data_IF_731124495490
#
_entry.id   IF_731124495490
#
_cell.length_a   1.000
_cell.length_b   1.000
_cell.length_c   1.000
_cell.angle_alpha   90.00
_cell.angle_beta   90.00
_cell.angle_gamma   90.00
#
_symmetry.space_group_name_H-M   'P 1'
#
loop_
_entity.id
_entity.type
_entity.pdbx_description
1 polymer ?
#
# COMPACT_ATOMS: atom_id res chain seq x y z
N UNK A 1 -21.75 8.11 11.88
CA UNK A 1 -20.90 8.93 12.07
C UNK A 1 -19.74 8.35 12.70
N UNK A 2 -18.57 7.72 11.90
CA UNK A 2 -17.53 7.33 11.96
C UNK A 2 -16.43 8.29 12.50
N UNK A 3 -16.38 8.77 13.78
CA UNK A 3 -15.09 9.27 14.67
C UNK A 3 -14.40 8.36 15.16
N UNK A 4 -13.02 7.74 14.46
CA UNK A 4 -11.91 7.54 15.26
C UNK A 4 -11.64 8.37 16.48
N UNK A 5 -11.84 8.05 17.74
CA UNK A 5 -11.69 8.83 18.72
C UNK A 5 -9.91 8.97 18.39
N UNK A 6 -9.40 10.58 18.77
CA UNK A 6 -8.47 10.80 18.92
C UNK A 6 -7.99 10.98 20.29
N UNK A 7 -7.15 9.97 21.13
CA UNK A 7 -6.85 9.70 22.09
C UNK A 7 -5.62 10.74 22.67
N UNK A 8 -5.17 11.56 23.57
CA UNK A 8 -4.58 11.81 24.54
C UNK A 8 -3.44 11.91 23.97
N UNK A 9 -2.77 13.16 24.33
CA UNK A 9 -1.42 13.61 24.01
C UNK A 9 -0.26 12.54 24.55
N UNK A 10 0.53 12.52 23.63
CA UNK A 10 2.45 12.09 23.46
C UNK A 10 3.59 12.60 23.54
N UNK A 11 3.98 13.14 24.22
CA UNK A 11 5.01 13.84 24.38
C UNK A 11 6.19 13.68 23.33
N UNK A 12 7.34 14.67 22.66
CA UNK A 12 8.01 14.31 21.06
C UNK A 12 9.20 13.58 21.91
N UNK A 13 9.79 12.83 20.92
CA UNK A 13 11.15 12.68 21.20
C UNK A 13 11.82 13.26 19.67
N UNK A 14 13.11 14.08 19.67
CA UNK A 14 13.96 14.27 18.80
C UNK A 14 13.90 15.30 17.72
N UNK A 15 15.03 16.37 18.07
CA UNK A 15 14.75 17.27 16.86
C UNK A 15 15.88 17.95 15.36
N UNK A 16 15.16 17.75 14.38
CA UNK A 16 16.08 18.80 13.35
C UNK A 16 15.43 18.28 12.16
N UNK A 17 15.36 19.12 10.91
CA UNK A 17 14.98 19.20 9.91
C UNK A 17 15.06 18.37 8.69
N UNK A 18 14.87 17.01 9.02
CA UNK A 18 15.05 16.28 8.26
C UNK A 18 13.84 15.29 8.07
N UNK A 19 13.39 14.18 7.17
CA UNK A 19 12.37 13.53 7.55
C UNK A 19 12.50 12.53 8.28
N UNK A 20 13.94 11.99 8.31
CA UNK A 20 15.01 11.46 9.18
C UNK A 20 15.58 11.46 10.26
N UNK A 21 15.32 11.27 11.35
CA UNK A 21 16.32 11.15 12.70
C UNK A 21 17.71 11.36 11.75
N UNK A 22 18.52 12.22 13.11
CA UNK A 22 20.12 12.28 12.46
C UNK A 22 20.51 10.87 12.92
N UNK A 23 19.91 9.94 13.30
CA UNK A 23 20.68 8.55 13.57
C UNK A 23 20.26 7.57 12.24
N UNK A 24 19.09 8.36 11.75
CA UNK A 24 18.73 7.53 10.51
C UNK A 24 18.98 7.96 9.35
N UNK A 25 19.35 9.02 9.08
CA UNK A 25 20.47 9.59 7.87
C UNK A 25 21.99 9.30 7.91
N UNK A 26 22.16 9.13 9.17
CA UNK A 26 23.63 8.47 9.58
C UNK A 26 23.48 6.60 9.32
N UNK A 27 22.66 6.09 9.42
CA UNK A 27 22.41 4.79 9.05
C UNK A 27 22.22 4.70 7.74
N UNK A 28 21.21 5.81 6.96
CA UNK A 28 21.29 5.57 5.70
C UNK A 28 22.75 5.71 4.63
N UNK A 29 23.08 6.63 5.26
CA UNK A 29 25.06 6.85 4.68
C UNK A 29 25.93 6.28 5.00
N UNK A 30 25.63 5.36 6.55
CA UNK A 30 26.35 4.36 6.93
C UNK A 30 26.41 3.04 6.27
N UNK A 31 24.97 2.74 5.87
CA UNK A 31 24.77 1.14 5.19
C UNK A 31 25.07 2.20 3.24
N UNK A 32 24.69 2.61 2.97
CA UNK A 32 25.47 2.79 1.46
C UNK A 32 26.67 2.91 1.71
N UNK A 33 27.47 3.46 2.58
CA UNK A 33 29.18 3.33 2.05
C UNK A 33 29.58 2.31 2.80
N UNK A 34 29.03 1.48 3.60
CA UNK A 34 29.83 0.17 4.44
C UNK A 34 29.21 -1.28 3.76
N UNK A 35 28.35 -1.36 3.54
CA UNK A 35 28.09 -2.76 2.59
C UNK A 35 27.39 -2.68 1.41
N UNK A 36 27.48 -1.81 0.41
CA UNK A 36 27.57 -2.10 -0.88
C UNK A 36 26.54 -2.65 -0.96
N UNK A 37 25.53 -2.32 -1.36
CA UNK A 37 23.87 -2.98 -1.70
C UNK A 37 23.72 -3.97 -0.15
N UNK A 38 23.53 -3.22 0.18
CA UNK A 38 21.93 -3.54 1.65
C UNK A 38 21.83 -4.81 2.54
N UNK A 39 21.89 -4.34 4.17
CA UNK A 39 21.03 -4.90 4.48
C UNK A 39 20.97 -4.68 6.57
N UNK A 40 19.65 -4.52 6.85
CA UNK A 40 19.47 -4.44 7.95
C UNK A 40 19.29 -5.74 8.68
N UNK A 41 20.51 -6.17 9.27
CA UNK A 41 20.23 -7.93 9.69
C UNK A 41 19.21 -7.41 10.73
N UNK A 42 17.43 -7.80 10.00
CA UNK A 42 16.52 -8.37 10.89
C UNK A 42 16.61 -10.05 11.88
N UNK A 43 16.68 -10.13 13.48
CA UNK A 43 17.08 -10.84 13.87
C UNK A 43 16.38 -12.11 13.47
N UNK A 44 14.95 -11.87 13.01
CA UNK A 44 13.91 -12.75 12.78
C UNK A 44 13.97 -13.19 11.50
N UNK A 45 15.22 -13.12 10.74
CA UNK A 45 14.74 -13.30 9.41
C UNK A 45 14.66 -15.38 8.86
N UNK A 46 14.94 -16.25 9.91
CA UNK A 46 14.67 -17.70 9.51
C UNK A 46 13.31 -18.21 9.77
N UNK A 47 12.15 -16.85 9.96
CA UNK A 47 10.94 -17.15 10.58
C UNK A 47 10.07 -16.85 9.15
N UNK A 48 10.67 -16.06 7.90
CA UNK A 48 9.88 -15.65 7.30
C UNK A 48 10.35 -15.92 5.83
N UNK A 49 8.89 -16.46 5.29
CA UNK A 49 8.53 -17.03 3.98
C UNK A 49 7.68 -16.29 2.84
N UNK A 50 8.16 -15.90 1.89
CA UNK A 50 6.71 -15.52 1.19
C UNK A 50 6.14 -16.66 0.93
N UNK A 51 4.50 -16.65 1.09
CA UNK A 51 3.95 -17.86 0.84
C UNK A 51 3.86 -18.00 -0.31
N UNK A 52 3.71 -19.58 -0.99
CA UNK A 52 4.01 -19.59 -2.35
C UNK A 52 2.56 -19.38 -3.26
N UNK A 53 3.13 -19.58 -4.67
CA UNK A 53 2.15 -18.34 -5.33
C UNK A 53 0.88 -18.53 -5.44
N UNK A 54 0.26 -19.41 -5.10
CA UNK A 54 -1.07 -19.60 -4.90
C UNK A 54 -1.56 -19.96 -3.18
N UNK A 55 -2.35 -19.65 -2.46
CA UNK A 55 -2.71 -19.80 -1.24
C UNK A 55 -4.19 -19.82 -1.01
N UNK A 56 -4.91 -20.43 -0.52
CA UNK A 56 -6.47 -20.23 -0.41
C UNK A 56 -6.67 -20.10 1.32
N UNK A 57 -7.25 -18.96 2.14
CA UNK A 57 -7.87 -19.58 3.68
C UNK A 57 -9.67 -19.79 3.41
N UNK A 58 -9.68 -20.56 4.10
CA UNK A 58 -11.39 -21.05 4.17
C UNK A 58 -11.51 -19.91 5.47
N UNK A 59 -12.60 -19.45 5.77
CA UNK A 59 -13.85 -18.66 6.55
C UNK A 59 -14.85 -19.81 6.92
N UNK A 60 -14.96 -20.91 7.69
CA UNK A 60 -15.63 -21.68 7.46
C UNK A 60 -17.19 -21.26 7.95
N UNK A 61 -17.85 -21.47 7.09
CA UNK A 61 -19.72 -22.08 7.59
C UNK A 61 -19.93 -23.18 8.39
N UNK A 62 -20.23 -22.91 9.51
CA UNK A 62 -20.57 -24.28 10.20
C UNK A 62 -21.66 -25.54 9.52
N UNK A 63 -22.18 -25.10 8.96
CA UNK A 63 -23.37 -26.17 8.32
C UNK A 63 -23.25 -26.43 7.13
N UNK A 64 -22.22 -26.60 6.08
CA UNK A 64 -22.16 -27.70 5.40
C UNK A 64 -22.76 -27.52 3.99
N UNK A 65 -23.60 -26.55 3.79
CA UNK A 65 -24.28 -26.48 2.54
C UNK A 65 -24.01 -26.30 1.25
N UNK A 66 -24.41 -27.38 0.37
CA UNK A 66 -23.85 -26.47 -1.11
C UNK A 66 -24.63 -25.58 -1.56
N UNK A 67 -23.79 -24.04 -1.66
CA UNK A 67 -24.48 -22.93 -1.60
C UNK A 67 -23.94 -21.95 -3.50
N UNK A 68 -25.28 -21.36 -3.75
CA UNK A 68 -24.32 -20.39 -4.96
C UNK A 68 -23.68 -19.28 -4.40
N UNK A 69 -22.47 -19.48 -4.85
CA UNK A 69 -21.20 -18.83 -4.53
C UNK A 69 -21.05 -17.56 -5.56
N UNK A 70 -20.55 -16.20 -5.18
CA UNK A 70 -20.67 -15.23 -5.82
C UNK A 70 -18.65 -14.93 -5.58
N UNK A 71 -18.10 -14.32 -6.70
CA UNK A 71 -17.07 -13.64 -6.23
C UNK A 71 -16.69 -12.42 -6.29
N UNK A 72 -15.64 -11.63 -5.67
CA UNK A 72 -15.38 -10.56 -6.06
C UNK A 72 -13.47 -10.64 -5.60
N UNK A 73 -13.19 -9.64 -7.09
CA UNK A 73 -11.74 -10.00 -7.13
C UNK A 73 -10.96 -8.42 -7.09
N UNK A 74 -9.89 -8.62 -5.81
CA UNK A 74 -9.71 -7.17 -5.60
C UNK A 74 -7.90 -7.22 -5.75
N UNK A 75 -7.69 -6.21 -6.79
CA UNK A 75 -6.42 -6.60 -6.53
C UNK A 75 -5.52 -5.27 -5.69
N UNK A 76 -4.35 -4.90 -5.55
CA UNK A 76 -3.52 -4.44 -4.89
C UNK A 76 -2.29 -3.82 -5.25
N UNK A 77 -2.14 -2.75 -5.75
CA UNK A 77 -1.33 -1.69 -6.70
C UNK A 77 -0.23 -1.44 -5.39
N UNK A 78 0.97 -1.39 -5.17
CA UNK A 78 2.07 -0.57 -4.57
C UNK A 78 2.23 0.64 -4.91
N UNK A 79 3.49 1.07 -4.33
CA UNK A 79 3.53 2.85 -4.92
C UNK A 79 3.67 3.41 -6.48
N UNK A 80 3.09 4.40 -6.40
CA UNK A 80 2.70 4.96 -7.74
C UNK A 80 3.08 6.31 -7.68
N UNK A 81 4.38 6.66 -8.77
CA UNK A 81 5.08 7.95 -8.13
C UNK A 81 5.42 8.51 -9.69
N UNK A 82 5.39 9.30 -10.04
CA UNK A 82 6.03 10.60 -10.85
C UNK A 82 7.41 9.48 -11.45
N UNK A 83 7.40 9.45 -12.92
CA UNK A 83 8.78 8.91 -13.36
C UNK A 83 9.50 9.53 -13.78
N UNK A 84 11.14 9.63 -13.92
CA UNK A 84 12.08 10.09 -14.10
C UNK A 84 11.54 11.11 -15.25
N UNK A 85 11.21 10.88 -16.51
CA UNK A 85 11.17 11.00 -17.67
C UNK A 85 9.66 12.42 -17.76
N UNK A 86 9.27 12.11 -16.71
CA UNK A 86 8.05 12.84 -16.21
C UNK A 86 6.55 12.45 -17.14
N UNK A 87 6.94 11.49 -17.84
CA UNK A 87 5.88 10.80 -18.68
C UNK A 87 4.96 9.73 -17.96
N UNK A 88 3.72 9.27 -17.95
CA UNK A 88 2.86 8.16 -17.59
C UNK A 88 4.08 6.85 -17.87
N UNK A 89 3.75 6.01 -16.86
CA UNK A 89 4.80 4.67 -17.22
C UNK A 89 3.84 4.07 -18.33
N UNK A 90 4.30 3.52 -19.69
CA UNK A 90 3.73 2.19 -19.90
C UNK A 90 3.37 0.48 -19.90
N UNK A 91 2.09 0.84 -19.45
CA UNK A 91 1.33 -0.38 -18.95
C UNK A 91 1.23 -1.69 -20.19
N UNK A 92 2.27 -2.58 -19.54
CA UNK A 92 2.06 -3.84 -20.78
C UNK A 92 1.20 -4.13 -20.78
N UNK A 93 0.75 -5.30 -21.74
CA UNK A 93 -0.30 -6.29 -22.20
C UNK A 93 -0.63 -7.06 -20.90
N UNK A 94 0.84 -7.52 -19.80
CA UNK A 94 0.32 -8.27 -18.98
C UNK A 94 -0.33 -7.53 -18.31
N UNK A 95 0.14 -6.51 -17.60
CA UNK A 95 -0.47 -5.73 -16.39
C UNK A 95 -2.12 -5.83 -16.77
N UNK A 96 -2.40 -5.07 -18.20
CA UNK A 96 -3.58 -5.04 -18.62
C UNK A 96 -4.49 -5.42 -18.16
N UNK A 97 -3.78 -7.08 -18.36
CA UNK A 97 -5.29 -7.95 -18.61
C UNK A 97 -5.14 -8.63 -17.37
N UNK A 98 -4.00 -7.91 -16.18
CA UNK A 98 -4.26 -8.42 -15.12
C UNK A 98 -5.71 -7.10 -14.39
N UNK A 99 -5.27 -5.90 -14.02
CA UNK A 99 -6.09 -5.26 -14.01
C UNK A 99 -7.29 -5.17 -14.62
N UNK A 100 -7.42 -5.58 -15.84
CA UNK A 100 -9.02 -5.75 -16.49
C UNK A 100 -9.64 -6.83 -15.77
N UNK A 101 -9.13 -7.98 -14.95
CA UNK A 101 -9.63 -8.71 -14.52
C UNK A 101 -10.61 -8.18 -13.17
N UNK A 102 -10.02 -7.13 -12.78
CA UNK A 102 -10.41 -6.91 -11.59
C UNK A 102 -11.98 -6.49 -11.05
N UNK A 103 -12.24 -6.50 -9.91
CA UNK A 103 -13.62 -5.84 -9.78
C UNK A 103 -13.28 -4.43 -8.82
N UNK A 104 -12.44 -4.44 -7.72
CA UNK A 104 -11.69 -3.61 -6.79
C UNK A 104 -10.35 -3.41 -7.35
N UNK A 105 -9.74 -2.22 -7.20
CA UNK A 105 -8.27 -1.94 -7.05
C UNK A 105 -7.98 -0.75 -6.18
N UNK A 106 -6.82 -1.27 -5.11
CA UNK A 106 -6.87 -0.76 -4.33
C UNK A 106 -5.35 -0.05 -4.42
N UNK A 107 -4.72 1.35 -4.32
CA UNK A 107 -3.91 1.53 -5.15
C UNK A 107 -2.72 2.61 -4.25
N UNK A 108 -1.96 2.42 -4.26
CA UNK A 108 -1.08 3.84 -2.89
C UNK A 108 -0.75 5.29 -4.16
N UNK A 109 -1.14 6.35 -3.65
CA UNK A 109 -0.56 7.43 -4.30
C UNK A 109 0.22 8.06 -3.67
N UNK A 110 1.64 7.84 -4.30
CA UNK A 110 2.69 8.04 -2.72
C UNK A 110 3.04 9.53 -3.41
N UNK A 111 3.00 9.58 -4.28
CA UNK A 111 3.04 11.22 -4.84
C UNK A 111 1.71 12.47 -4.78
N UNK A 112 1.53 12.87 -4.42
CA UNK A 112 0.25 13.72 -4.07
C UNK A 112 0.21 14.49 -5.70
N UNK A 113 -1.07 14.58 -6.39
CA UNK A 113 -1.39 15.15 -7.32
C UNK A 113 -1.98 16.53 -7.46
N UNK A 114 -1.65 16.76 -8.62
CA UNK A 114 -1.34 18.44 -8.95
C UNK A 114 -2.18 18.44 -10.21
N UNK A 115 -2.93 19.61 -10.85
CA UNK A 115 -3.34 19.42 -11.89
C UNK A 115 -2.65 20.07 -13.34
N UNK A 116 -1.45 20.16 -12.76
CA UNK A 116 -0.47 21.04 -13.83
C UNK A 116 0.38 19.77 -14.81
N UNK A 117 0.23 20.31 -16.06
CA UNK A 117 0.82 19.41 -17.20
C UNK A 117 2.07 19.93 -17.34
N UNK A 118 2.51 21.47 -16.68
CA UNK A 118 3.74 21.59 -16.55
C UNK A 118 5.01 20.49 -16.37
N UNK A 119 6.16 20.25 -17.16
CA UNK A 119 7.24 19.65 -17.00
C UNK A 119 7.71 19.90 -15.70
N UNK A 120 7.34 18.82 -14.78
CA UNK A 120 8.58 18.66 -13.69
C UNK A 120 9.55 18.56 -14.22
N UNK A 121 10.72 19.30 -13.95
CA UNK A 121 12.11 19.07 -14.37
C UNK A 121 12.41 18.61 -12.80
N UNK A 122 12.71 17.78 -12.32
CA UNK A 122 13.60 17.20 -11.18
C UNK A 122 14.84 18.34 -11.23
N UNK A 123 14.76 19.85 -10.38
CA UNK A 123 15.93 20.20 -9.40
C UNK A 123 15.96 19.76 -8.95
N UNK A 124 16.69 19.87 -8.04
CA UNK A 124 17.32 20.03 -6.53
C UNK A 124 16.65 19.61 -5.13
N UNK A 125 14.99 19.99 -5.49
CA UNK A 125 14.29 20.16 -5.43
C UNK A 125 13.37 18.52 -4.91
N UNK A 126 13.67 17.93 -3.71
CA UNK A 126 13.36 16.98 -3.14
C UNK A 126 11.06 16.70 -3.50
N UNK A 127 10.79 17.84 -4.19
CA UNK A 127 9.19 17.58 -4.32
C UNK A 127 8.55 16.50 -5.06
N UNK A 128 8.30 15.26 -4.55
CA UNK A 128 7.18 14.24 -5.09
C UNK A 128 6.08 14.66 -5.36
N UNK A 129 5.82 15.49 -6.49
CA UNK A 129 4.59 15.96 -7.16
C UNK A 129 4.13 15.06 -8.56
N UNK A 130 3.01 14.90 -8.74
CA UNK A 130 2.90 14.08 -10.10
C UNK A 130 1.27 14.15 -10.41
N UNK A 131 1.58 14.81 -12.13
CA UNK A 131 0.07 15.38 -12.77
C UNK A 131 -0.95 14.27 -12.67
N UNK A 132 -2.23 14.06 -12.57
CA UNK A 132 -3.29 13.65 -12.90
C UNK A 132 -3.18 12.24 -14.03
N UNK A 133 -2.71 12.87 -15.43
CA UNK A 133 -2.42 11.60 -16.02
C UNK A 133 -2.02 10.70 -16.01
N UNK A 134 -0.86 10.47 -14.83
CA UNK A 134 -0.10 9.08 -14.35
C UNK A 134 -1.05 8.65 -14.21
N UNK A 135 -2.23 9.03 -12.98
CA UNK A 135 -3.38 7.82 -12.69
C UNK A 135 -4.71 7.60 -13.38
N UNK A 136 -4.83 8.35 -14.25
CA UNK A 136 -5.53 8.68 -15.78
C UNK A 136 -5.23 7.05 -16.73
N UNK A 137 -4.05 7.28 -17.20
CA UNK A 137 -3.02 6.29 -17.90
C UNK A 137 -2.99 4.57 -17.15
N UNK A 138 -3.54 4.50 -15.88
CA UNK A 138 -3.64 3.16 -15.30
C UNK A 138 -5.07 2.67 -15.10
N UNK A 139 -5.78 3.57 -14.69
CA UNK A 139 -6.94 4.01 -14.57
C UNK A 139 -7.72 2.61 -16.08
N UNK A 140 -7.34 3.87 -16.93
CA UNK A 140 -7.92 3.41 -18.65
C UNK A 140 -7.79 1.79 -18.92
N UNK A 141 -6.50 1.10 -18.01
CA UNK A 141 -6.94 -0.54 -17.96
C UNK A 141 -8.04 -1.05 -17.71
N UNK A 142 -8.78 -0.37 -16.95
CA UNK A 142 -9.87 -1.09 -15.88
C UNK A 142 -10.87 0.31 -15.65
N UNK A 143 -11.79 0.35 -16.10
CA UNK A 143 -12.54 1.77 -15.98
C UNK A 143 -13.64 1.00 -15.49
N UNK A 144 -14.24 0.19 -15.29
CA UNK A 144 -15.14 -0.66 -14.88
C UNK A 144 -15.26 -1.12 -13.15
N UNK A 145 -14.04 -1.28 -12.94
CA UNK A 145 -13.45 -1.46 -11.68
C UNK A 145 -13.85 -0.21 -10.86
N UNK A 146 -14.43 -0.84 -9.31
CA UNK A 146 -13.92 0.29 -8.39
C UNK A 146 -12.31 0.71 -7.49
N UNK A 147 -12.27 1.47 -8.17
CA UNK A 147 -10.89 2.17 -7.58
C UNK A 147 -11.20 2.78 -6.08
N UNK A 148 -9.99 2.62 -5.43
CA UNK A 148 -9.60 3.01 -4.26
C UNK A 148 -8.02 3.32 -3.98
N UNK A 149 -7.78 4.78 -3.88
CA UNK A 149 -6.49 5.38 -3.67
C UNK A 149 -6.33 6.10 -2.84
N UNK A 150 -5.20 5.63 -1.65
CA UNK A 150 -5.10 5.52 -0.39
C UNK A 150 -3.66 6.70 -0.33
N UNK A 151 -3.96 7.62 0.19
CA UNK A 151 -2.73 9.04 0.40
C UNK A 151 -2.17 8.95 1.70
N UNK A 152 -2.44 8.29 2.37
CA UNK A 152 -1.68 7.68 3.52
C UNK A 152 -0.24 7.33 3.56
N UNK A 153 0.58 8.32 3.53
CA UNK A 153 2.61 8.07 3.25
C UNK A 153 2.83 8.87 3.82
N UNK A 154 4.05 9.16 4.13
CA UNK A 154 5.25 10.33 3.97
C UNK A 154 5.44 11.06 3.19
N UNK A 155 4.99 11.27 1.99
CA UNK A 155 5.10 11.84 0.99
C UNK A 155 3.32 13.19 0.72
N UNK A 156 2.32 12.95 1.56
CA UNK A 156 1.20 13.17 1.52
C UNK A 156 1.33 14.88 1.61
N UNK A 157 2.40 15.35 2.34
CA UNK A 157 2.31 17.01 2.51
C UNK A 157 3.11 17.35 1.44
N UNK A 158 3.89 17.12 0.58
CA UNK A 158 4.70 17.70 -0.19
C UNK A 158 4.79 18.97 -1.15
N UNK A 159 3.11 18.79 -1.36
CA UNK A 159 2.46 19.74 -1.81
C UNK A 159 2.00 21.19 -0.76
N UNK A 160 1.75 20.80 0.17
CA UNK A 160 1.19 21.45 1.53
C UNK A 160 2.47 22.40 1.77
N UNK A 161 2.39 23.70 2.22
CA UNK A 161 3.32 25.05 2.37
C UNK A 161 4.38 24.38 3.72
N UNK A 162 5.49 24.89 3.99
CA UNK A 162 6.15 24.27 4.76
C UNK A 162 6.02 24.75 6.03
N UNK A 163 4.89 25.52 6.74
CA UNK A 163 4.45 25.56 7.57
C UNK A 163 3.43 24.53 8.23
N UNK A 164 3.47 23.12 7.42
CA UNK A 164 2.88 22.00 7.52
C UNK A 164 1.21 22.49 8.45
N UNK A 165 1.03 23.47 9.04
CA UNK A 165 -0.69 23.64 9.05
C UNK A 165 -1.60 23.74 8.02
N UNK A 166 -1.05 24.00 6.19
CA UNK A 166 -1.80 23.93 5.27
C UNK A 166 -2.37 22.74 5.29
N UNK A 167 -3.30 22.35 4.76
CA UNK A 167 -3.58 20.90 4.16
C UNK A 167 -4.41 21.54 2.91
N UNK A 168 -4.00 21.65 2.03
CA UNK A 168 -4.81 22.29 1.05
C UNK A 168 -3.90 21.48 -0.09
N UNK A 169 -3.11 21.20 0.11
CA UNK A 169 -2.11 20.04 -1.11
C UNK A 169 -2.60 18.32 -1.02
N UNK A 170 -3.03 18.45 -0.10
CA UNK A 170 -3.54 17.00 0.77
C UNK A 170 -5.04 16.98 0.01
N UNK A 171 -5.55 18.01 0.46
CA UNK A 171 -6.91 18.34 0.21
C UNK A 171 -7.18 18.39 -1.23
N UNK A 172 -6.89 19.09 -2.27
CA UNK A 172 -6.91 19.08 -3.65
C UNK A 172 -6.30 17.95 -4.45
N UNK A 173 -5.25 17.37 -3.46
CA UNK A 173 -4.84 15.73 -4.03
C UNK A 173 -6.26 14.72 -4.50
N UNK A 174 -7.10 14.58 -3.11
CA UNK A 174 -7.90 14.28 -3.15
C UNK A 174 -9.17 14.59 -3.78
N UNK A 175 -9.60 15.88 -4.19
CA UNK A 175 -10.12 16.61 -5.07
C UNK A 175 -10.07 16.33 -5.88
N UNK A 176 -8.94 16.49 -7.02
CA UNK A 176 -8.72 16.23 -8.21
C UNK A 176 -8.85 14.84 -8.44
N UNK A 177 -8.41 13.56 -7.88
CA UNK A 177 -8.55 12.25 -7.89
C UNK A 177 -10.18 12.08 -8.14
N UNK A 178 -10.82 12.75 -7.37
CA UNK A 178 -12.51 12.52 -7.56
C UNK A 178 -12.82 13.07 -8.75
N UNK A 179 -12.85 14.22 -9.13
CA UNK A 179 -13.18 14.78 -10.30
C UNK A 179 -12.47 14.39 -11.35
N UNK A 180 -11.19 13.91 -11.49
CA UNK A 180 -10.64 13.41 -12.24
C UNK A 180 -10.75 11.48 -13.04
N UNK A 181 -11.23 10.66 -12.02
CA UNK A 181 -11.32 9.72 -12.20
C UNK A 181 -13.04 8.92 -11.87
N UNK A 182 -13.90 8.43 -12.55
CA UNK A 182 -15.02 8.58 -12.30
C UNK A 182 -15.18 6.82 -11.09
N UNK A 183 -16.16 6.99 -10.45
CA UNK A 183 -16.12 6.14 -9.36
C UNK A 183 -14.77 5.79 -8.25
N UNK A 184 -14.10 6.69 -8.44
CA UNK A 184 -12.68 6.17 -7.44
C UNK A 184 -13.36 7.02 -6.11
N UNK A 185 -13.18 6.05 -5.12
CA UNK A 185 -12.72 6.56 -3.60
C UNK A 185 -11.28 7.18 -2.80
N UNK A 186 -11.05 7.56 -2.57
CA UNK A 186 -10.02 8.40 -1.23
C UNK A 186 -9.63 8.27 0.20
N UNK A 187 -8.78 7.17 0.33
CA UNK A 187 -8.33 6.87 1.93
C UNK A 187 -7.49 7.22 2.30
N UNK A 188 -7.26 7.03 3.67
CA UNK A 188 -6.02 7.52 4.32
C UNK A 188 -5.67 8.75 5.05
N UNK A 189 -6.99 9.67 4.86
CA UNK A 189 -6.95 10.89 5.65
C UNK A 189 -8.77 10.93 5.86
N UNK A 190 -9.00 11.93 7.23
CA UNK A 190 -10.61 11.93 7.23
C UNK A 190 -10.20 13.70 6.87
N UNK A 191 -10.57 14.34 5.80
CA UNK A 191 -10.24 15.82 5.45
C UNK A 191 -10.88 15.63 3.96
N UNK A 192 -11.26 16.90 3.24
CA UNK A 192 -12.09 16.90 2.26
C UNK A 192 -13.00 16.05 1.55
N UNK A 193 -12.06 14.86 0.69
CA UNK A 193 -13.32 13.91 0.25
C UNK A 193 -12.95 12.75 0.67
N UNK A 194 -11.43 12.57 1.08
CA UNK A 194 -10.89 11.35 1.41
C UNK A 194 -11.38 11.01 2.84
N UNK A 195 -11.78 9.66 2.85
CA UNK A 195 -12.32 8.75 4.21
C UNK A 195 -11.20 8.08 4.96
N UNK A 196 -11.45 7.82 6.14
CA UNK A 196 -10.56 7.50 7.52
C UNK A 196 -11.18 5.31 7.14
N UNK A 197 -11.62 5.63 6.81
CA UNK A 197 -12.58 4.26 6.47
C UNK A 197 -13.50 4.14 5.39
N UNK A 198 -13.11 3.10 4.41
CA UNK A 198 -14.18 2.91 3.71
C UNK A 198 -14.94 1.57 3.41
N UNK A 199 -16.20 2.16 3.39
CA UNK A 199 -17.07 0.75 3.61
C UNK A 199 -17.46 0.89 2.27
N UNK A 200 -17.24 -0.89 1.13
CA UNK A 200 -17.86 -1.19 0.18
C UNK A 200 -18.76 -2.74 0.48
N UNK A 201 -20.14 -2.45 -0.23
CA UNK A 201 -20.52 -3.63 -0.47
C UNK A 201 -20.88 -4.21 -1.76
N UNK A 202 -20.39 -5.13 -2.58
CA UNK A 202 -20.56 -6.09 -3.74
C UNK A 202 -22.46 -6.37 -3.90
N UNK A 203 -22.83 -6.54 -5.00
CA UNK A 203 -24.21 -6.76 -4.63
C UNK A 203 -24.83 -8.31 -4.42
N UNK A 204 -25.61 -7.51 -3.45
CA UNK A 204 -25.69 -9.24 -1.89
C UNK A 204 -24.81 -10.01 -1.53
N UNK A 205 -23.66 -8.74 -1.33
CA UNK A 205 -22.54 -9.56 -1.02
C UNK A 205 -22.01 -9.24 0.82
N UNK A 206 -20.71 -9.34 1.07
CA UNK A 206 -20.54 -9.12 2.30
C UNK A 206 -20.20 -7.38 2.29
N UNK A 207 -19.93 -6.89 3.35
CA UNK A 207 -19.46 -5.68 3.68
C UNK A 207 -18.38 -5.54 4.31
N UNK A 208 -17.32 -4.80 3.02
CA UNK A 208 -15.53 -4.55 3.38
C UNK A 208 -15.65 -3.83 3.44
N UNK A 209 -14.24 -3.55 4.59
CA UNK A 209 -13.92 -2.29 5.46
C UNK A 209 -12.56 -2.63 4.84
N UNK A 210 -12.24 -0.77 3.97
CA UNK A 210 -10.70 -0.62 4.04
C UNK A 210 -10.16 0.58 4.57
N UNK A 211 -9.02 0.66 5.80
CA UNK A 211 -8.70 1.10 6.23
C UNK A 211 -7.30 1.86 5.44
N UNK A 212 -6.66 2.99 4.86
CA UNK A 212 -5.26 3.08 4.89
C UNK A 212 -4.60 3.98 6.25
N UNK A 213 -3.43 3.61 6.62
CA UNK A 213 -3.03 4.57 6.96
C UNK A 213 -1.45 4.78 6.96
N UNK A 214 -0.77 5.74 7.38
CA UNK A 214 0.79 5.40 7.90
C UNK A 214 1.61 5.17 8.88
N UNK A 215 2.76 4.57 9.14
CA UNK A 215 3.19 4.49 10.27
C UNK A 215 4.31 5.40 10.35
N UNK A 216 4.85 6.19 9.15
CA UNK A 216 5.76 7.38 8.96
C UNK A 216 5.19 8.66 7.80
N UNK A 217 6.13 9.69 8.86
CA UNK A 217 5.90 10.72 7.94
C UNK A 217 6.99 11.88 8.01
N UNK A 218 7.33 12.19 6.84
CA UNK A 218 8.59 13.43 6.21
C UNK A 218 8.96 14.14 7.04
N UNK A 219 7.55 14.50 7.74
CA UNK A 219 8.03 15.55 8.92
C UNK A 219 6.61 15.14 9.88
N UNK A 220 7.09 14.69 11.38
CA UNK A 220 6.78 14.28 12.29
C UNK A 220 6.37 15.18 14.01
N UNK A 221 7.33 16.61 13.31
CA UNK A 221 7.69 17.39 14.58
C UNK A 221 6.36 17.67 15.41
N UNK A 222 5.01 16.91 15.04
CA UNK A 222 3.76 16.75 16.43
C UNK A 222 3.37 15.86 15.27
N UNK A 223 2.10 14.91 16.41
CA UNK A 223 0.84 14.02 15.85
C UNK A 223 0.13 14.90 15.89
N UNK A 224 0.18 15.85 15.65
CA UNK A 224 -0.99 16.82 15.58
C UNK A 224 -1.27 16.75 14.29
N UNK A 225 -0.87 16.30 13.17
CA UNK A 225 -1.12 16.73 11.79
C UNK A 225 -2.54 15.74 11.74
N UNK A 226 -3.71 15.69 12.48
CA UNK A 226 -5.19 15.58 11.95
C UNK A 226 -5.09 16.24 10.43
N UNK A 227 -4.99 16.02 8.95
CA UNK A 227 -6.01 14.55 9.41
C UNK A 227 -5.59 13.27 8.89
N UNK A 228 -4.91 13.12 8.69
CA UNK A 228 -4.07 11.45 7.82
C UNK A 228 -3.69 10.58 8.94
N UNK A 229 -4.50 9.65 8.54
CA UNK A 229 -4.70 7.93 9.40
C UNK A 229 -3.34 7.64 9.94
N UNK A 230 -3.01 7.59 11.50
CA UNK A 230 -1.28 6.91 11.56
C UNK A 230 -1.90 5.85 12.02
N UNK A 231 -0.37 5.19 11.96
CA UNK A 231 -1.11 4.01 12.87
C UNK A 231 -0.85 3.99 14.52
N UNK A 232 -0.23 4.84 14.90
CA UNK A 232 -0.72 5.07 16.65
C UNK A 232 -2.15 5.34 16.60
N UNK A 233 -3.12 5.65 15.77
CA UNK A 233 -4.83 5.81 15.82
C UNK A 233 -5.11 4.65 15.51
N UNK A 234 -4.38 3.55 15.03
CA UNK A 234 -5.20 2.06 15.10
C UNK A 234 -4.59 1.13 16.10
N UNK A 235 -5.18 1.05 16.76
CA UNK A 235 -5.12 0.10 18.33
C UNK A 235 -5.69 -0.64 18.26
N UNK A 236 -5.76 -1.97 19.19
CA UNK A 236 -6.48 -2.92 18.65
C UNK A 236 -8.14 -3.10 18.90
N UNK A 237 -8.83 -2.33 20.18
CA UNK A 237 -10.18 -1.81 20.33
C UNK A 237 -10.68 -1.46 19.23
N UNK A 238 -10.10 0.06 18.69
CA UNK A 238 -10.47 0.48 17.28
C UNK A 238 -10.63 -0.32 16.29
N UNK A 239 -9.79 -1.08 15.73
CA UNK A 239 -9.72 -2.33 15.00
C UNK A 239 -10.91 -2.90 15.07
N UNK A 240 -10.96 -4.00 16.49
CA UNK A 240 -12.28 -4.44 16.93
C UNK A 240 -13.58 -4.06 16.19
N UNK A 241 -13.34 -2.71 16.65
CA UNK A 241 -14.62 -1.94 16.58
C UNK A 241 -14.64 -1.83 15.36
N UNK A 242 -14.01 -1.55 14.46
CA UNK A 242 -14.13 -1.25 12.62
C UNK A 242 -14.89 -2.92 12.37
N UNK A 243 -13.92 -3.84 13.02
CA UNK A 243 -14.16 -5.71 12.65
C UNK A 243 -15.74 -5.41 12.78
N UNK A 244 -16.54 -5.28 13.89
CA UNK A 244 -17.95 -5.17 14.37
C UNK A 244 -18.88 -5.22 13.19
N UNK A 245 -18.81 -4.13 12.72
CA UNK A 245 -19.56 -3.52 11.88
C UNK A 245 -18.93 -4.06 9.77
N UNK A 246 -18.21 -5.31 10.09
CA UNK A 246 -17.59 -5.29 8.33
C UNK A 246 -17.19 -7.08 8.50
N UNK A 247 -17.98 -7.14 7.15
CA UNK A 247 -17.83 -8.99 7.04
C UNK A 247 -16.69 -9.42 6.75
N UNK A 248 -15.64 -8.40 6.32
CA UNK A 248 -13.74 -8.56 5.84
C UNK A 248 -13.43 -6.98 6.26
N UNK A 249 -12.07 -6.94 6.57
CA UNK A 249 -11.53 -5.88 6.73
C UNK A 249 -9.95 -5.76 6.43
N UNK A 250 -10.44 -4.89 5.29
CA UNK A 250 -8.76 -4.81 4.57
C UNK A 250 -7.79 -3.44 4.94
N UNK A 251 -6.50 -3.07 5.90
CA UNK A 251 -5.36 -2.31 5.75
C UNK A 251 -4.80 -2.48 4.67
N UNK A 252 -4.26 -1.26 4.45
CA UNK A 252 -3.71 -0.63 2.96
C UNK A 252 -2.50 0.47 3.85
N UNK A 253 -1.47 -0.28 3.97
CA UNK A 253 -0.32 0.36 4.85
C UNK A 253 0.86 0.66 4.71
N UNK A 254 1.62 2.14 5.00
CA UNK A 254 2.24 2.52 4.23
C UNK A 254 3.45 2.32 5.57
N UNK A 255 4.67 2.57 5.76
CA UNK A 255 5.71 1.71 6.79
C UNK A 255 6.94 1.18 6.29
N UNK A 256 7.16 0.62 7.32
CA UNK A 256 8.64 0.03 6.82
C UNK A 256 9.94 1.17 6.56
N UNK A 257 10.98 0.62 6.83
CA UNK A 257 12.42 1.24 6.07
C UNK A 257 12.40 1.07 4.88
N UNK A 258 12.90 2.08 4.64
CA UNK A 258 13.07 2.64 2.45
C UNK A 258 14.10 1.67 2.27
N UNK A 259 13.80 0.42 1.31
CA UNK A 259 14.39 -0.68 0.53
C UNK A 259 15.29 -1.26 1.34
N UNK A 260 14.45 -1.70 2.72
CA UNK A 260 14.99 -3.09 3.50
C UNK A 260 14.15 -3.90 2.44
N UNK A 261 15.05 -5.28 2.41
CA UNK A 261 14.53 -6.61 2.67
C UNK A 261 13.71 -6.95 3.16
N UNK A 262 13.56 -6.48 4.73
CA UNK A 262 13.02 -7.18 5.29
C UNK A 262 12.47 -6.45 6.84
N UNK A 263 11.21 -6.17 6.98
CA UNK A 263 9.95 -5.16 7.83
C UNK A 263 11.06 -5.64 9.02
N UNK A 264 10.64 -3.78 9.46
CA UNK A 264 11.13 -3.12 10.78
C UNK A 264 10.33 -4.16 12.06
N UNK A 265 11.39 -4.73 13.13
CA UNK A 265 10.66 -5.37 14.12
C UNK A 265 9.55 -4.74 14.75
N UNK A 266 9.25 -3.54 14.93
CA UNK A 266 8.02 -2.51 15.86
C UNK A 266 7.00 -2.99 14.72
N UNK A 267 7.43 -2.55 13.35
CA UNK A 267 6.54 -2.07 12.42
C UNK A 267 5.53 -3.68 12.33
N UNK A 268 6.58 -4.81 12.31
CA UNK A 268 5.57 -6.16 11.92
C UNK A 268 5.35 -6.75 13.11
N UNK A 269 5.48 -6.49 14.63
CA UNK A 269 5.12 -7.10 15.52
C UNK A 269 3.60 -6.18 16.08
N UNK A 270 3.42 -4.54 16.01
CA UNK A 270 2.60 -3.86 15.34
C UNK A 270 1.24 -4.29 14.50
N UNK A 271 1.83 -4.37 13.14
CA UNK A 271 0.65 -5.03 12.00
C UNK A 271 0.10 -6.90 12.21
N UNK A 272 1.04 -7.69 12.94
CA UNK A 272 0.51 -9.00 13.39
C UNK A 272 0.13 -8.55 14.11
N UNK A 273 -0.02 -8.15 15.44
CA UNK A 273 -1.00 -7.68 16.87
C UNK A 273 -2.41 -7.19 16.04
N UNK A 274 -2.41 -6.86 14.73
CA UNK A 274 -3.84 -5.76 14.08
C UNK A 274 -4.03 -6.56 13.23
N UNK A 275 -3.47 -8.36 13.04
CA UNK A 275 -4.06 -9.31 12.34
C UNK A 275 -4.75 -10.12 12.72
N UNK A 276 -5.70 -11.04 12.24
CA UNK A 276 -6.70 -11.66 13.02
C UNK A 276 -8.24 -11.65 13.09
N UNK A 277 -9.11 -12.78 13.26
CA UNK A 277 -10.50 -12.95 13.04
C UNK A 277 -11.09 -11.89 13.47
N UNK A 278 -10.74 -10.89 14.66
CA UNK A 278 -11.58 -10.10 15.11
C UNK A 278 -10.96 -8.85 14.92
N UNK A 279 -10.13 -8.69 13.89
CA UNK A 279 -9.51 -7.52 13.29
C UNK A 279 -9.25 -7.28 11.79
N UNK A 280 -8.02 -7.20 11.12
CA UNK A 280 -8.22 -6.82 10.12
C UNK A 280 -7.65 -8.63 9.33
N UNK A 281 -8.41 -8.89 8.67
CA UNK A 281 -8.42 -10.59 7.47
C UNK A 281 -7.23 -10.16 6.70
N UNK A 282 -6.99 -8.82 6.73
CA UNK A 282 -5.49 -8.31 5.63
C UNK A 282 -4.93 -7.42 5.70
N UNK A 283 -4.04 -7.91 5.91
CA UNK A 283 -2.80 -6.10 6.43
C UNK A 283 -1.88 -6.53 4.48
N UNK A 284 -1.95 -5.78 3.51
CA UNK A 284 -1.36 -5.36 2.76
C UNK A 284 -0.03 -3.95 2.78
N UNK A 285 0.66 -3.94 3.12
CA UNK A 285 1.86 -3.11 3.79
C UNK A 285 2.99 -2.73 2.22
N UNK A 286 3.40 -1.26 2.02
CA UNK A 286 3.77 -1.06 1.03
C UNK A 286 4.95 0.72 1.62
N UNK A 287 5.55 0.95 1.25
CA UNK A 287 6.14 2.18 1.54
C UNK A 287 7.77 1.66 1.12
N UNK A 288 8.42 0.55 1.54
CA UNK A 288 9.57 0.46 1.43
C UNK A 288 10.47 0.32 -0.04
N UNK A 289 9.40 0.56 -0.95
CA UNK A 289 9.64 0.02 -2.41
C UNK A 289 10.17 -1.34 -3.13
N UNK A 290 10.42 -1.91 -1.99
CA UNK A 290 10.69 -3.56 -2.13
C UNK A 290 9.89 -4.63 -1.79
N UNK A 291 9.38 -5.86 -2.64
CA UNK A 291 9.02 -6.90 -2.24
C UNK A 291 9.59 -7.64 -0.80
N UNK A 292 8.60 -7.00 0.39
CA UNK A 292 9.24 -8.11 1.45
C UNK A 292 8.26 -9.47 1.61
N UNK A 293 8.51 -10.01 2.45
CA UNK A 293 7.79 -11.52 3.11
C UNK A 293 6.12 -11.25 3.03
N UNK A 294 5.93 -12.31 3.54
CA UNK A 294 3.98 -12.39 3.39
C UNK A 294 3.80 -13.49 4.40
N UNK A 295 2.99 -13.18 5.45
CA UNK A 295 3.26 -14.36 6.84
C UNK A 295 1.75 -14.63 6.75
N UNK A 296 1.31 -15.47 7.48
CA UNK A 296 0.14 -15.91 8.09
C UNK A 296 0.09 -16.01 9.17
N UNK A 297 -0.59 -15.20 9.62
CA UNK A 297 -1.17 -14.69 11.16
C UNK A 297 -2.38 -15.30 11.37
N UNK A 298 -2.65 -16.02 12.51
CA UNK A 298 -3.84 -16.72 12.65
C UNK A 298 -4.60 -16.89 11.68
N UNK A 299 -4.91 -17.50 10.63
CA UNK A 299 -5.09 -18.08 9.60
C UNK A 299 -6.16 -16.69 8.63
N UNK A 300 -5.04 -15.27 8.81
CA UNK A 300 -4.92 -14.24 7.91
C UNK A 300 -3.62 -14.30 7.61
N UNK A 301 -4.00 -12.89 6.19
CA UNK A 301 -2.27 -12.72 5.78
C UNK A 301 -1.98 -11.33 5.99
N UNK A 302 -0.44 -11.49 5.99
CA UNK A 302 0.11 -9.97 6.10
C UNK A 302 0.77 -9.93 4.96
N UNK A 303 0.94 -9.08 3.98
CA UNK A 303 2.08 -8.87 3.20
C UNK A 303 2.87 -7.52 4.21
N UNK A 304 4.14 -7.58 4.07
CA UNK A 304 4.66 -6.66 4.71
C UNK A 304 5.56 -5.10 3.61
N UNK A 305 5.52 -5.39 2.60
CA UNK A 305 5.62 -4.51 1.63
C UNK A 305 5.18 -5.58 0.26
N UNK A 306 4.52 -5.02 -0.67
CA UNK A 306 4.17 -5.17 -2.45
C UNK A 306 4.87 -4.40 -3.23
N UNK A 307 5.76 -3.45 -2.53
CA UNK A 307 7.08 -2.72 -3.40
C UNK A 307 6.29 -1.86 -4.06
N UNK A 308 6.95 -1.26 -4.96
CA UNK A 308 6.41 -0.49 -5.88
C UNK A 308 5.47 -0.70 -7.38
N UNK A 309 4.12 -0.39 -7.50
CA UNK A 309 3.70 -0.05 -9.19
C UNK A 309 4.54 0.06 -9.82
N UNK A 310 4.88 1.36 -9.89
CA UNK A 310 5.95 2.44 -11.05
C UNK A 310 6.33 3.60 -10.09
N UNK A 311 7.75 3.45 -10.02
CA UNK A 311 8.65 4.49 -9.38
C UNK A 311 10.10 5.06 -10.37
N UNK A 312 10.29 6.49 -10.17
CA UNK A 312 11.28 7.30 -10.91
C UNK A 312 12.51 6.42 -11.08
N UNK A 313 13.36 6.38 -9.87
CA UNK A 313 14.21 5.81 -10.13
C UNK A 313 14.88 5.46 -8.47
N UNK A 314 15.61 4.20 -8.51
CA UNK A 314 16.61 3.76 -7.56
C UNK A 314 16.93 2.43 -7.60
N UNK A 315 18.01 2.08 -6.48
CA UNK A 315 18.56 0.69 -6.93
C UNK A 315 17.53 -0.37 -7.72
N UNK A 316 18.21 -1.46 -8.27
CA UNK A 316 17.47 -2.33 -8.94
C UNK A 316 16.58 -3.28 -7.69
N UNK A 317 16.27 -3.12 -6.68
CA UNK A 317 15.73 -3.75 -5.55
C UNK A 317 14.06 -3.49 -5.95
N UNK A 318 14.27 -1.79 -6.38
CA UNK A 318 12.72 -1.16 -5.75
C UNK A 318 12.19 -1.56 -7.84
N UNK A 319 12.82 -2.40 -8.26
CA UNK A 319 12.38 -2.38 -9.76
C UNK A 319 11.77 -3.87 -9.94
N UNK A 320 11.21 -4.30 -8.96
CA UNK A 320 11.08 -5.70 -8.91
C UNK A 320 9.46 -5.43 -7.68
N UNK A 321 8.58 -5.32 -8.59
CA UNK A 321 6.84 -4.76 -7.37
C UNK A 321 6.27 -6.33 -7.32
N UNK A 322 4.75 -6.13 -6.49
CA UNK A 322 3.72 -7.06 -6.16
C UNK A 322 2.67 -6.63 -6.52
N UNK A 323 1.97 -7.45 -7.37
CA UNK A 323 0.21 -7.39 -7.57
C UNK A 323 -0.43 -8.52 -6.41
N UNK A 324 -0.85 -8.43 -4.94
CA UNK A 324 -1.78 -9.48 -5.05
C UNK A 324 -2.99 -9.22 -5.03
N UNK A 325 -3.27 -10.61 -5.98
CA UNK A 325 -4.66 -10.50 -6.23
C UNK A 325 -5.95 -11.59 -5.47
N UNK A 326 -6.74 -11.09 -5.06
CA UNK A 326 -7.32 -11.75 -3.95
C UNK A 326 -8.96 -11.78 -4.38
N UNK A 327 -9.13 -13.08 -4.67
CA UNK A 327 -10.40 -13.63 -5.10
C UNK A 327 -11.54 -14.03 -3.74
N UNK A 328 -12.34 -13.47 -3.16
CA UNK A 328 -12.87 -13.37 -1.63
C UNK A 328 -14.52 -14.49 -2.81
N UNK A 329 -14.46 -15.67 -2.03
CA UNK A 329 -15.65 -16.18 -2.58
C UNK A 329 -16.48 -16.17 -1.52
N UNK A 330 -18.02 -15.89 -1.73
CA UNK A 330 -19.41 -14.95 -0.83
C UNK A 330 -20.54 -15.98 -1.03
N UNK A 331 -21.27 -16.26 -0.05
CA UNK A 331 -22.65 -16.43 0.28
C UNK A 331 -23.21 -15.50 0.80
N UNK A 332 -24.45 -14.25 0.32
CA UNK A 332 -24.60 -13.26 0.61
C UNK A 332 -23.49 -12.87 0.90
N UNK A 333 -23.95 -12.37 2.95
CA UNK A 333 -22.86 -11.63 3.68
C UNK A 333 -21.78 -11.93 4.08
N UNK A 334 -21.74 -13.54 3.87
CA UNK A 334 -20.66 -14.50 4.27
C UNK A 334 -19.58 -14.85 3.56
N UNK A 335 -18.01 -14.76 3.73
CA UNK A 335 -17.01 -15.16 3.31
C UNK A 335 -16.81 -16.20 3.33
N UNK A 336 -16.62 -17.14 2.58
CA UNK A 336 -16.54 -18.49 2.36
C UNK A 336 -14.98 -19.04 2.07
N UNK A 337 -14.33 -18.69 1.44
CA UNK A 337 -12.83 -18.60 0.97
C UNK A 337 -12.17 -17.06 0.76
N UNK A 338 -11.26 -17.14 1.28
CA UNK A 338 -10.51 -15.97 0.00
C UNK A 338 -9.04 -16.90 -0.34
N UNK A 339 -9.05 -16.83 -1.62
CA UNK A 339 -8.16 -17.17 -2.44
C UNK A 339 -7.20 -15.97 -2.88
N UNK A 340 -5.38 -16.21 -2.84
CA UNK A 340 -4.79 -15.37 -2.90
C UNK A 340 -3.59 -15.95 -4.04
N UNK A 341 -3.65 -14.69 -5.09
CA UNK A 341 -2.36 -14.84 -6.25
C UNK A 341 -1.62 -14.12 -6.05
N UNK A 342 -0.61 -14.24 -6.68
CA UNK A 342 0.84 -12.90 -5.99
C UNK A 342 1.44 -13.09 -8.03
N UNK A 343 1.15 -11.77 -8.83
CA UNK A 343 1.92 -11.13 -9.69
C UNK A 343 3.36 -10.24 -9.15
N UNK A 344 3.80 -11.13 -9.80
CA UNK A 344 5.47 -9.92 -9.78
C UNK A 344 5.52 -8.93 -10.81
N UNK A 345 5.78 -8.25 -10.37
CA UNK A 345 6.21 -6.99 -11.60
C UNK A 345 7.58 -6.32 -11.53
N UNK A 346 7.91 -6.36 -13.07
CA UNK A 346 9.18 -5.90 -13.46
C UNK A 346 8.96 -4.31 -14.02
N UNK A 347 9.76 -3.51 -13.52
CA UNK A 347 10.07 -1.59 -14.07
C UNK A 347 11.08 -1.86 -14.91
N UNK A 348 11.42 -1.94 -16.34
CA UNK A 348 12.10 -1.49 -17.03
C UNK A 348 12.27 0.16 -18.15
N UNK A 349 12.74 0.71 -17.77
CA UNK A 349 12.87 1.89 -19.23
C UNK A 349 11.19 2.37 -19.31
N UNK A 350 10.75 2.89 -17.92
CA UNK A 350 9.39 3.54 -17.82
C UNK A 350 8.29 2.21 -18.66
N UNK A 351 8.25 1.06 -18.31
CA UNK A 351 7.53 -0.07 -18.78
C UNK A 351 6.80 -0.72 -17.96
N UNK A 352 5.95 -1.20 -17.22
CA UNK A 352 5.48 -2.30 -16.24
C UNK A 352 5.36 -3.66 -16.90
N UNK A 353 5.62 -4.27 -16.50
CA UNK A 353 5.44 -6.19 -16.76
C UNK A 353 5.25 -6.86 -15.69
N UNK A 354 4.08 -7.54 -15.74
CA UNK A 354 3.94 -8.62 -15.27
C UNK A 354 5.08 -9.91 -15.77
N UNK A 355 5.13 -10.70 -14.51
CA UNK A 355 5.57 -11.83 -14.84
C UNK A 355 5.54 -13.14 -14.16
N UNK A 356 6.05 -14.13 -14.15
CA UNK A 356 5.99 -15.54 -13.00
C UNK A 356 7.33 -15.52 -12.44
N UNK A 357 7.27 -16.32 -11.35
CA UNK A 357 8.61 -16.82 -10.70
C UNK A 357 9.24 -17.84 -11.12
N UNK A 358 8.38 -18.92 -11.63
CA UNK A 358 9.27 -19.63 -12.47
C UNK A 358 10.02 -19.53 -13.78
N UNK A 359 9.67 -18.53 -14.57
CA UNK A 359 9.65 -18.50 -15.90
C UNK A 359 10.28 -17.40 -15.94
N UNK A 360 11.38 -16.49 -15.08
CA UNK A 360 11.71 -15.36 -15.33
C UNK A 360 13.23 -15.57 -15.50
N UNK A 361 13.31 -15.07 -16.28
CA UNK A 361 14.65 -15.06 -17.21
C UNK A 361 15.32 -13.28 -17.34
N UNK A 362 14.47 -12.61 -17.24
CA UNK A 362 15.21 -11.04 -16.77
C UNK A 362 16.60 -10.85 -16.31
N UNK A 363 16.35 -9.15 -16.13
CA UNK A 363 17.50 -8.69 -15.60
C UNK A 363 17.66 -8.79 -13.78
N UNK A 364 16.84 -8.67 -13.30
CA UNK A 364 16.30 -8.92 -12.17
C UNK A 364 16.74 -10.41 -11.20
N UNK A 365 17.27 -11.53 -11.86
CA UNK A 365 17.45 -12.84 -11.32
C UNK A 365 18.00 -12.83 -10.50
N UNK A 366 18.56 -12.04 -9.49
CA UNK A 366 19.40 -12.04 -8.19
C UNK A 366 18.31 -12.19 -7.36
N UNK A 367 17.78 -10.97 -7.60
CA UNK A 367 15.85 -10.88 -6.30
C UNK A 367 15.14 -11.77 -6.62
N UNK A 368 15.05 -12.32 -8.14
CA UNK A 368 13.93 -13.20 -8.10
C UNK A 368 14.51 -14.70 -7.03
N UNK A 369 15.54 -14.71 -7.51
CA UNK A 369 16.45 -15.73 -7.19
C UNK A 369 16.04 -15.99 -5.22
N UNK A 370 16.19 -14.86 -4.61
CA UNK A 370 16.12 -14.41 -3.46
C UNK A 370 14.08 -14.90 -3.05
N UNK A 371 13.60 -13.95 -3.86
CA UNK A 371 12.25 -14.36 -3.52
C UNK A 371 11.66 -15.78 -3.96
N UNK A 372 12.30 -16.72 -4.54
CA UNK A 372 11.86 -18.12 -4.65
C UNK A 372 12.34 -18.76 -3.55
N UNK A 373 13.68 -18.05 -2.51
CA UNK A 373 14.21 -19.03 -1.48
C UNK A 373 13.39 -18.70 -0.36
N UNK A 374 13.05 -17.26 -0.29
CA UNK A 374 12.06 -17.11 1.04
C UNK A 374 10.48 -17.78 0.42
#
# INVERSE_FOLDING_TARGET
QNFIPISANRKPIGFLCFPYSFFSIIRYLFNYISNGFFSYKNPDIRSMHLLNKKGSIQVLDPIGRLRETSEIKILFLGDIMLSKSGNPYKVNESVQKLLKSADLIIANVESPIVDKKNKIKRGLTLRFEMPISFLQSIYKCNESAKWVFNIANNHAFDTSNKNLKDLSGLIETAKIIKQNIPGSEVIGANIGLAKSILSLKPENGPKIGVVGWTEIMNSDKKHFRKPIVRGVDLVSKIVEKIKLDHNFLIGFAHGNEEQSYHPLKTTRNRWINLTGPEKFDLIVGHGPHVVQPCEKVKNRLLFHSIGNFCSPSGPSQTKVGLIPAITLKYDKENVIEAEYNMHFLELESERISAFTLKNYHGKYSKIVNRLRKT
#
